data_IF_655435085989
#
_entry.id   IF_655435085989
#
_cell.length_a   1.000
_cell.length_b   1.000
_cell.length_c   1.000
_cell.angle_alpha   90.00
_cell.angle_beta   90.00
_cell.angle_gamma   90.00
#
_symmetry.space_group_name_H-M   'P 1'
#
loop_
_entity.id
_entity.type
_entity.pdbx_description
1 polymer ?
#
# COMPACT_ATOMS: atom_id res chain seq x y z
N UNK A 1 -6.53 -18.50 -27.01
CA UNK A 1 -5.63 -19.07 -26.37
C UNK A 1 -5.52 -18.29 -24.75
N UNK A 2 -6.34 -16.95 -24.79
CA UNK A 2 -6.54 -16.62 -23.51
C UNK A 2 -7.41 -17.47 -22.57
N UNK A 3 -8.12 -18.03 -23.00
CA UNK A 3 -9.21 -18.85 -22.01
C UNK A 3 -8.11 -19.92 -21.04
N UNK A 4 -7.32 -20.50 -21.79
CA UNK A 4 -6.31 -21.68 -21.91
C UNK A 4 -5.23 -21.24 -20.41
N UNK A 5 -4.84 -19.91 -20.60
CA UNK A 5 -4.04 -19.09 -19.65
C UNK A 5 -5.35 -18.95 -18.41
N UNK A 6 -6.55 -18.78 -18.45
CA UNK A 6 -6.91 -18.56 -17.70
C UNK A 6 -7.52 -19.41 -16.57
N UNK A 7 -8.14 -20.73 -17.29
CA UNK A 7 -8.30 -21.84 -16.77
C UNK A 7 -7.24 -22.86 -16.37
N UNK A 8 -6.19 -22.51 -17.19
CA UNK A 8 -5.10 -23.63 -16.19
C UNK A 8 -3.97 -23.18 -15.51
N UNK A 9 -3.96 -21.75 -15.52
CA UNK A 9 -3.03 -21.22 -14.42
C UNK A 9 -3.22 -20.28 -13.42
N UNK A 10 -4.14 -20.15 -13.66
CA UNK A 10 -5.04 -19.21 -12.36
C UNK A 10 -5.80 -19.94 -11.53
N UNK A 11 -5.79 -19.99 -10.34
CA UNK A 11 -6.49 -20.87 -9.38
C UNK A 11 -8.27 -20.18 -9.34
N UNK A 12 -9.25 -20.95 -8.77
CA UNK A 12 -10.10 -20.33 -8.78
C UNK A 12 -10.80 -19.17 -8.03
N UNK A 13 -10.42 -19.26 -6.77
CA UNK A 13 -10.20 -17.90 -6.22
C UNK A 13 -9.89 -16.87 -6.73
N UNK A 14 -8.81 -17.22 -7.57
CA UNK A 14 -7.99 -15.28 -8.05
C UNK A 14 -8.95 -15.22 -9.50
N UNK A 15 -9.26 -16.07 -10.71
CA UNK A 15 -10.00 -16.11 -11.52
C UNK A 15 -11.45 -15.05 -11.28
N UNK A 16 -11.91 -16.01 -9.97
CA UNK A 16 -13.36 -15.27 -9.18
C UNK A 16 -13.05 -13.36 -8.90
N UNK A 17 -12.16 -13.03 -8.52
CA UNK A 17 -11.37 -11.78 -8.41
C UNK A 17 -11.34 -10.92 -9.56
N UNK A 18 -10.77 -11.86 -10.74
CA UNK A 18 -10.46 -10.98 -11.71
C UNK A 18 -12.21 -10.39 -11.85
N UNK A 19 -12.96 -12.12 -12.58
CA UNK A 19 -14.10 -11.83 -13.24
C UNK A 19 -15.21 -10.54 -12.22
N UNK A 20 -14.96 -10.55 -11.44
CA UNK A 20 -15.38 -9.84 -10.07
C UNK A 20 -15.31 -8.40 -9.89
N UNK A 21 -13.84 -7.90 -10.96
CA UNK A 21 -13.27 -6.72 -10.90
C UNK A 21 -14.09 -6.21 -12.23
N UNK A 22 -14.21 -7.39 -13.32
CA UNK A 22 -13.94 -6.92 -14.68
C UNK A 22 -15.84 -6.61 -14.71
N UNK A 23 -16.65 -6.86 -13.50
CA UNK A 23 -18.11 -6.96 -13.57
C UNK A 23 -18.72 -8.35 -13.97
N UNK A 24 -17.87 -8.64 -14.44
CA UNK A 24 -19.34 -10.15 -15.10
C UNK A 24 -19.68 -11.27 -14.08
N UNK A 25 -18.88 -11.16 -13.04
CA UNK A 25 -19.91 -12.00 -12.20
C UNK A 25 -19.72 -10.94 -11.04
N UNK A 26 -21.03 -11.22 -10.41
CA UNK A 26 -20.95 -10.21 -8.87
C UNK A 26 -20.96 -11.03 -7.93
N UNK A 27 -20.35 -10.66 -7.14
CA UNK A 27 -20.15 -11.52 -5.87
C UNK A 27 -20.16 -10.44 -4.33
N UNK A 28 -22.02 -10.17 -3.89
CA UNK A 28 -22.67 -9.59 -3.36
C UNK A 28 -21.88 -9.58 -1.59
N UNK A 29 -21.72 -10.68 -1.75
CA UNK A 29 -21.35 -10.91 -0.16
C UNK A 29 -19.54 -11.35 0.12
N UNK A 30 -18.66 -10.90 -1.06
CA UNK A 30 -17.49 -11.13 -1.24
C UNK A 30 -16.27 -10.25 -1.56
N UNK A 31 -15.71 -10.10 -2.18
CA UNK A 31 -15.08 -9.39 -3.09
C UNK A 31 -15.26 -7.84 -2.81
N UNK A 32 -16.58 -7.89 -3.37
CA UNK A 32 -17.25 -6.48 -4.31
C UNK A 32 -18.19 -5.92 -3.12
N UNK A 33 -18.39 -6.68 -2.09
CA UNK A 33 -19.01 -6.34 -1.14
C UNK A 33 -17.68 -5.25 -0.42
N UNK A 34 -16.37 -5.72 0.04
CA UNK A 34 -15.66 -5.09 1.06
C UNK A 34 -15.26 -3.84 -0.35
N UNK A 35 -14.76 -3.83 -1.36
CA UNK A 35 -14.81 -2.76 -2.34
C UNK A 35 -16.05 -1.45 -2.30
N UNK A 36 -17.02 -2.14 -2.19
CA UNK A 36 -18.34 -0.98 -2.13
C UNK A 36 -18.19 -0.41 -0.81
N UNK A 37 -18.16 -1.34 0.40
CA UNK A 37 -18.09 -0.68 1.60
C UNK A 37 -16.94 0.03 1.83
N UNK A 38 -15.62 0.11 1.39
CA UNK A 38 -14.38 0.94 1.47
C UNK A 38 -14.64 2.44 0.83
N UNK A 39 -15.38 1.76 -0.52
CA UNK A 39 -15.56 3.12 -1.15
C UNK A 39 -16.80 4.43 -0.14
N UNK A 40 -17.83 3.26 -0.18
CA UNK A 40 -18.96 4.35 0.81
C UNK A 40 -18.03 5.00 1.93
N UNK A 41 -17.23 4.06 3.02
CA UNK A 41 -16.45 4.23 3.73
C UNK A 41 -15.80 5.70 3.94
N UNK A 42 -14.72 6.08 2.67
CA UNK A 42 -14.33 7.02 1.89
C UNK A 42 -14.62 8.39 1.49
N UNK A 43 -16.02 8.15 0.56
CA UNK A 43 -16.51 8.79 0.59
C UNK A 43 -17.67 9.49 1.84
N UNK A 44 -18.09 8.59 2.81
CA UNK A 44 -18.55 9.07 3.93
C UNK A 44 -18.13 10.38 4.61
N UNK A 45 -16.10 10.26 4.64
CA UNK A 45 -15.52 10.89 5.41
C UNK A 45 -15.30 12.77 4.86
N UNK A 46 -16.14 12.63 3.81
CA UNK A 46 -15.85 13.75 3.05
C UNK A 46 -14.56 14.97 3.05
N UNK A 47 -14.42 16.06 3.04
CA UNK A 47 -13.10 16.65 3.07
C UNK A 47 -12.31 16.54 4.55
N UNK A 48 -13.04 16.59 5.55
CA UNK A 48 -12.12 16.89 7.04
C UNK A 48 -12.15 16.01 7.66
N UNK A 49 -13.18 14.17 7.24
CA UNK A 49 -13.44 13.34 7.86
C UNK A 49 -14.23 13.62 8.99
N UNK A 50 -14.89 12.09 9.85
CA UNK A 50 -15.80 12.36 10.60
C UNK A 50 -15.29 12.30 12.13
N UNK A 51 -13.46 12.70 12.27
CA UNK A 51 -13.22 12.73 13.50
C UNK A 51 -12.61 11.40 13.62
N UNK A 52 -11.46 11.60 14.59
CA UNK A 52 -11.12 10.08 15.00
C UNK A 52 -12.01 9.49 15.93
N UNK A 53 -12.25 7.80 15.96
CA UNK A 53 -12.53 7.14 16.31
C UNK A 53 -14.35 6.88 16.14
N UNK A 54 -14.62 8.01 15.10
CA UNK A 54 -16.32 8.26 14.96
C UNK A 54 -16.85 8.00 13.61
N UNK A 55 -15.76 7.01 12.64
CA UNK A 55 -16.24 6.22 11.50
C UNK A 55 -17.10 5.39 12.06
N UNK A 56 -18.58 5.81 11.43
CA UNK A 56 -19.52 4.64 11.14
C UNK A 56 -19.64 3.57 10.60
N UNK A 57 -18.82 3.76 9.33
CA UNK A 57 -18.88 2.59 8.46
C UNK A 57 -17.69 1.20 9.51
N UNK A 58 -16.78 1.94 9.46
CA UNK A 58 -15.41 0.95 10.87
C UNK A 58 -16.29 0.54 12.22
N UNK A 59 -16.93 1.23 12.67
CA UNK A 59 -17.47 1.20 14.60
C UNK A 59 -18.58 -0.09 13.90
N UNK A 60 -19.51 0.05 12.87
CA UNK A 60 -20.21 -1.09 13.07
C UNK A 60 -19.71 -2.51 12.32
N UNK A 61 -18.68 -2.16 11.83
CA UNK A 61 -17.94 -3.02 10.95
C UNK A 61 -18.40 -3.94 9.78
N UNK A 62 -18.84 -2.66 9.00
CA UNK A 62 -19.48 -3.07 7.62
C UNK A 62 -18.23 -3.41 6.59
N UNK A 63 -17.01 -2.90 7.26
CA UNK A 63 -15.67 -3.50 6.08
C UNK A 63 -15.06 -4.44 6.90
N UNK A 64 -14.70 -5.36 6.98
CA UNK A 64 -14.25 -6.55 6.80
C UNK A 64 -12.74 -6.45 6.74
N UNK A 65 -11.72 -6.95 7.05
CA UNK A 65 -10.27 -6.57 7.20
C UNK A 65 -9.68 -5.33 6.95
N UNK A 66 -10.91 -4.17 7.80
CA UNK A 66 -10.03 -3.09 8.11
C UNK A 66 -9.02 -2.33 8.78
N UNK A 67 -7.85 -3.51 9.16
CA UNK A 67 -7.30 -3.12 10.40
C UNK A 67 -5.85 -3.88 9.38
N UNK A 68 -5.94 -4.56 8.02
CA UNK A 68 -5.07 -5.15 7.53
C UNK A 68 -5.53 -4.56 5.57
N UNK A 69 -5.80 -5.01 5.08
CA UNK A 69 -5.92 -4.48 3.65
C UNK A 69 -6.59 -3.18 3.28
N UNK A 70 -7.37 -3.20 4.09
CA UNK A 70 -8.41 -1.63 3.89
C UNK A 70 -8.44 -0.90 4.94
N UNK A 71 -7.03 -0.85 5.43
CA UNK A 71 -6.36 0.46 6.56
C UNK A 71 -6.98 2.00 5.91
N UNK A 72 -6.08 2.08 4.44
CA UNK A 72 -6.55 3.44 3.97
C UNK A 72 -8.09 3.73 3.67
N UNK A 73 -9.38 3.23 3.88
CA UNK A 73 -10.82 3.57 4.32
C UNK A 73 -10.88 4.34 5.55
N UNK A 74 -10.10 3.86 6.39
CA UNK A 74 -10.45 3.79 7.50
C UNK A 74 -9.55 5.34 7.88
N UNK A 75 -8.79 5.78 7.34
CA UNK A 75 -7.85 6.79 7.16
C UNK A 75 -8.87 7.59 6.92
N UNK A 76 -9.76 7.38 5.20
CA UNK A 76 -10.75 8.48 5.00
C UNK A 76 -11.82 8.58 5.03
N UNK A 77 -12.28 7.55 6.06
CA UNK A 77 -13.34 7.95 6.74
C UNK A 77 -13.04 8.92 7.98
N UNK A 78 -12.41 8.69 9.23
CA UNK A 78 -11.79 9.00 10.29
C UNK A 78 -11.39 10.53 9.69
N UNK A 79 -10.62 10.55 8.96
CA UNK A 79 -9.28 11.92 8.56
C UNK A 79 -9.86 12.80 7.17
N UNK A 80 -10.75 12.03 6.63
CA UNK A 80 -10.95 12.81 5.44
C UNK A 80 -10.06 13.01 3.94
N UNK A 81 -10.40 13.29 3.28
CA UNK A 81 -9.52 13.61 2.22
C UNK A 81 -8.18 13.85 2.53
N UNK A 82 -7.84 15.22 3.60
CA UNK A 82 -7.23 15.76 3.64
C UNK A 82 -5.99 14.62 4.19
N UNK A 83 -6.73 13.71 5.77
CA UNK A 83 -5.93 13.01 5.99
C UNK A 83 -5.46 11.82 4.89
N UNK A 84 -5.83 11.43 3.92
CA UNK A 84 -5.17 10.73 3.12
C UNK A 84 -4.59 10.97 2.11
N UNK A 85 -4.44 12.35 1.79
CA UNK A 85 -3.78 13.35 0.75
C UNK A 85 -2.28 13.27 2.20
N UNK A 86 -2.47 13.52 3.05
CA UNK A 86 -1.57 14.06 3.84
C UNK A 86 -0.53 12.41 4.28
N UNK A 87 -1.14 11.33 4.16
CA UNK A 87 -0.49 9.96 4.27
C UNK A 87 -0.33 9.34 2.72
N UNK A 88 -0.53 10.09 1.83
CA UNK A 88 -0.24 9.28 0.58
C UNK A 88 1.00 10.54 0.44
N UNK A 89 1.10 11.52 0.89
CA UNK A 89 2.63 12.60 0.45
C UNK A 89 3.77 12.51 1.29
N UNK A 90 3.16 11.39 2.80
CA UNK A 90 3.84 11.13 3.59
C UNK A 90 4.69 9.87 2.88
N UNK A 91 4.20 8.88 2.48
CA UNK A 91 4.91 7.35 1.36
C UNK A 91 5.18 8.22 0.39
N UNK A 92 4.99 8.85 -0.55
CA UNK A 92 5.64 9.50 -1.56
C UNK A 92 7.32 10.21 -1.13
N UNK A 93 6.73 11.00 -0.03
CA UNK A 93 8.11 11.66 0.49
C UNK A 93 9.52 10.64 1.18
N UNK A 94 8.67 9.55 1.44
CA UNK A 94 9.51 7.89 1.83
C UNK A 94 10.19 7.55 0.64
N UNK A 95 9.68 7.09 -0.68
CA UNK A 95 10.14 6.66 -1.81
C UNK A 95 11.07 7.59 -2.28
N UNK A 96 10.33 9.13 -2.65
CA UNK A 96 11.31 9.68 -3.37
C UNK A 96 12.53 10.06 -2.42
N UNK A 97 12.88 9.91 -0.97
CA UNK A 97 13.85 9.92 -0.05
C UNK A 97 14.72 8.52 -0.38
N UNK A 98 14.60 7.68 -0.65
CA UNK A 98 14.94 6.25 -0.93
C UNK A 98 15.59 6.38 -2.50
N UNK A 99 14.99 7.04 -3.26
CA UNK A 99 15.36 7.27 -4.21
C UNK A 99 16.64 8.63 -4.56
N UNK A 100 16.75 9.03 -4.09
CA UNK A 100 17.78 10.27 -3.38
C UNK A 100 19.00 9.50 -2.68
N UNK A 101 18.35 8.55 -1.81
CA UNK A 101 19.73 8.42 -1.49
C UNK A 101 20.28 6.84 -2.51
N UNK A 102 19.54 6.10 -3.32
CA UNK A 102 20.24 5.31 -4.11
C UNK A 102 20.96 6.08 -4.77
N UNK A 103 20.44 7.77 -5.75
CA UNK A 103 21.37 8.17 -6.44
C UNK A 103 23.30 8.68 -5.99
N UNK A 104 23.01 8.83 -4.71
CA UNK A 104 24.28 9.28 -3.96
C UNK A 104 24.87 8.05 -3.37
N UNK A 105 24.35 6.86 -4.03
CA UNK A 105 25.57 5.75 -3.80
C UNK A 105 26.61 5.34 -4.75
N UNK A 106 27.89 5.64 -4.09
CA UNK A 106 28.74 5.23 -5.10
C UNK A 106 29.13 3.29 -5.72
N UNK A 107 29.05 3.24 -4.36
CA UNK A 107 28.75 1.46 -4.36
C UNK A 107 26.97 1.16 -5.77
N UNK A 108 27.65 0.06 -6.77
CA UNK A 108 26.39 -0.14 -7.75
C UNK A 108 25.20 -1.11 -6.72
N UNK A 109 25.95 -1.68 -5.47
CA UNK A 109 25.00 -2.26 -5.03
C UNK A 109 23.71 -1.64 -4.21
N UNK A 110 24.37 -1.19 -2.98
CA UNK A 110 24.06 0.41 -2.62
C UNK A 110 22.54 1.17 -3.45
N UNK A 111 22.76 1.33 -4.50
CA UNK A 111 22.02 2.02 -5.66
C UNK A 111 21.00 1.22 -5.55
N UNK A 112 21.35 0.01 -6.56
CA UNK A 112 20.27 -1.01 -6.60
C UNK A 112 19.58 -1.52 -5.74
N UNK A 113 20.25 -1.17 -4.27
CA UNK A 113 19.45 -1.78 -3.27
C UNK A 113 18.43 -1.09 -2.66
N UNK A 114 18.65 -0.03 -3.02
CA UNK A 114 17.43 1.32 -2.81
C UNK A 114 16.04 1.31 -3.58
N UNK A 115 16.81 1.77 -4.69
CA UNK A 115 15.78 1.42 -6.12
C UNK A 115 14.60 0.35 -5.68
N UNK A 116 15.18 -0.64 -5.82
CA UNK A 116 14.92 -1.97 -5.00
C UNK A 116 13.37 -1.80 -4.67
N UNK A 117 14.04 -1.00 -3.03
CA UNK A 117 13.09 -1.05 -1.88
C UNK A 117 12.21 -0.05 -2.25
N UNK A 118 12.71 1.30 -2.88
CA UNK A 118 11.95 2.18 -3.25
C UNK A 118 10.85 1.50 -4.46
N UNK A 119 10.67 0.74 -5.22
CA UNK A 119 9.90 -0.39 -5.91
C UNK A 119 9.41 -0.89 -5.15
N UNK A 120 9.42 -1.66 -4.55
CA UNK A 120 8.34 -2.68 -3.77
C UNK A 120 7.29 -1.12 -2.88
N UNK A 121 8.06 -0.34 -2.04
CA UNK A 121 7.45 0.28 -1.37
C UNK A 121 5.97 0.92 -2.25
N UNK A 122 6.33 1.45 -3.06
CA UNK A 122 5.56 2.03 -4.67
C UNK A 122 4.48 1.22 -4.82
N UNK A 123 4.98 -0.07 -5.10
CA UNK A 123 4.02 -1.26 -5.80
C UNK A 123 3.08 -1.43 -4.54
N UNK A 124 3.55 -1.94 -3.20
CA UNK A 124 2.51 -2.21 -2.28
C UNK A 124 1.66 -1.03 -1.80
N UNK A 125 1.74 0.93 -2.03
CA UNK A 125 1.21 1.64 -2.64
C UNK A 125 0.08 1.71 -2.93
N UNK A 126 0.48 1.32 -4.89
CA UNK A 126 -0.36 1.62 -5.75
C UNK A 126 -1.40 0.19 -5.47
N UNK A 127 -1.12 -0.50 -4.74
CA UNK A 127 -2.15 -1.70 -5.32
C UNK A 127 -3.18 -2.08 -4.27
N UNK A 128 -2.46 -1.57 -2.56
CA UNK A 128 -3.38 -0.89 -1.31
C UNK A 128 -4.77 0.08 -2.09
N UNK A 129 -3.60 1.42 -2.21
CA UNK A 129 -5.04 2.31 -2.69
C UNK A 129 -5.79 2.33 -3.88
N UNK A 130 -5.07 1.38 -4.79
CA UNK A 130 -6.02 0.90 -6.21
C UNK A 130 -7.26 0.19 -5.97
N UNK A 131 -7.38 -1.06 -4.79
CA UNK A 131 -7.90 -1.83 -4.38
C UNK A 131 -9.11 -1.27 -3.76
N UNK A 132 -8.34 -0.10 -3.03
CA UNK A 132 -9.71 0.35 -1.55
C UNK A 132 -10.40 1.43 -2.82
N UNK A 133 -9.97 2.24 -3.75
CA UNK A 133 -10.67 2.91 -4.27
C UNK A 133 -11.07 2.19 -5.73
N UNK A 134 -11.24 0.59 -5.41
CA UNK A 134 -11.66 0.18 -7.02
C UNK A 134 -11.34 0.17 -8.29
N UNK A 135 -9.66 0.29 -8.29
CA UNK A 135 -8.98 0.47 -9.58
C UNK A 135 -8.82 -0.61 -9.69
N UNK A 136 -8.29 -2.07 -8.64
CA UNK A 136 -7.37 -2.96 -9.22
C UNK A 136 -8.57 -3.48 -8.05
N UNK A 137 -7.96 -4.73 -9.14
CA UNK A 137 -9.09 -5.91 -7.56
C UNK A 137 -8.43 -6.32 -6.38
N UNK A 138 -9.27 -7.07 -5.82
CA UNK A 138 -8.74 -6.59 -4.29
C UNK A 138 -7.56 -8.44 -4.31
N UNK A 139 -6.19 -7.73 -3.88
CA UNK A 139 -4.95 -8.90 -3.65
C UNK A 139 -4.72 -9.08 -2.67
N UNK A 140 -5.31 -8.28 -0.95
CA UNK A 140 -4.74 -8.44 0.07
C UNK A 140 -3.55 -8.06 0.52
N UNK A 141 -3.32 -6.65 -0.08
CA UNK A 141 -1.58 -6.45 0.10
C UNK A 141 -1.61 -5.21 1.26
N UNK A 142 -0.62 -5.58 1.83
CA UNK A 142 -0.96 -4.19 3.26
C UNK A 142 -0.38 -3.58 2.08
N UNK A 143 -0.55 -2.09 3.08
CA UNK A 143 -0.07 -0.67 2.91
C UNK A 143 1.13 -0.49 4.40
N UNK A 144 2.52 -0.59 3.50
CA UNK A 144 3.44 -0.07 4.53
C UNK A 144 3.24 0.37 5.87
N UNK A 145 3.95 0.33 6.45
CA UNK A 145 4.06 0.89 7.65
C UNK A 145 2.44 1.19 8.69
N UNK A 146 1.54 0.90 8.04
CA UNK A 146 0.17 1.54 8.27
C UNK A 146 -0.47 0.19 8.70
N UNK A 147 -0.80 -0.43 7.59
CA UNK A 147 -1.53 -1.90 7.93
C UNK A 147 -1.18 -2.88 9.36
N UNK A 148 -1.85 -3.36 10.04
CA UNK A 148 -1.49 -4.11 10.94
C UNK A 148 -1.38 -5.72 10.92
N UNK A 149 0.15 -5.53 11.17
CA UNK A 149 0.50 -7.05 10.67
C UNK A 149 2.20 -6.87 11.08
N UNK A 150 2.56 -7.80 12.14
CA UNK A 150 3.25 -8.00 12.69
C UNK A 150 4.47 -8.39 11.80
N UNK A 151 4.73 -9.10 10.90
CA UNK A 151 5.79 -9.80 10.01
C UNK A 151 6.51 -9.10 9.07
N UNK A 152 4.74 -8.14 7.79
CA UNK A 152 5.09 -7.00 7.27
C UNK A 152 5.60 -5.84 7.50
N UNK A 153 5.27 -4.87 8.98
CA UNK A 153 5.83 -4.38 9.67
C UNK A 153 7.42 -4.33 9.75
N UNK A 154 7.88 -5.68 10.11
CA UNK A 154 9.10 -6.03 10.88
C UNK A 154 9.69 -6.12 8.99
N UNK A 155 9.39 -6.50 7.94
CA UNK A 155 10.21 -6.46 6.90
C UNK A 155 10.45 -5.53 6.22
N UNK A 156 9.32 -4.75 6.38
CA UNK A 156 9.63 -3.08 5.76
C UNK A 156 10.35 -2.04 6.36
N UNK A 157 10.68 -1.79 7.82
CA UNK A 157 11.66 -1.83 8.96
C UNK A 157 13.22 -2.19 8.02
N UNK A 158 13.11 -3.62 8.65
CA UNK A 158 14.28 -3.91 8.05
C UNK A 158 14.96 -3.70 6.52
N UNK A 159 13.78 -3.65 5.62
CA UNK A 159 14.42 -3.22 4.32
C UNK A 159 14.92 -1.81 4.11
N UNK A 160 14.10 -0.94 5.74
CA UNK A 160 14.64 0.33 5.64
C UNK A 160 15.89 0.88 6.23
N UNK A 161 15.70 0.01 7.36
CA UNK A 161 17.62 0.71 7.93
C UNK A 161 18.23 -0.09 7.39
N UNK A 162 18.45 -1.44 6.59
CA UNK A 162 19.51 -1.42 5.68
C UNK A 162 19.42 -0.34 5.00
N UNK A 163 19.02 0.12 3.95
CA UNK A 163 18.92 1.49 3.04
C UNK A 163 19.43 2.24 3.85
N UNK A 164 19.36 2.82 5.15
CA UNK A 164 19.35 3.73 5.47
C UNK A 164 21.10 3.37 6.19
N UNK A 165 21.63 2.36 6.16
CA UNK A 165 22.88 2.11 6.68
C UNK A 165 23.40 2.25 5.54
N UNK A 166 23.55 1.89 4.70
CA UNK A 166 24.21 1.61 2.99
C UNK A 166 24.50 3.53 3.32
N UNK A 167 23.13 4.61 2.86
CA UNK A 167 23.91 5.80 2.67
C UNK A 167 24.39 6.51 3.81
N UNK A 168 24.20 5.78 4.92
CA UNK A 168 25.04 6.53 6.38
C UNK A 168 26.65 6.17 6.04
N UNK A 169 27.07 4.35 5.56
CA UNK A 169 28.44 4.15 5.49
C UNK A 169 29.40 4.84 4.19
N UNK A 170 28.04 5.39 2.93
CA UNK A 170 29.00 6.00 1.81
C UNK A 170 29.12 7.21 2.45
N UNK A 171 28.60 7.87 3.33
CA UNK A 171 28.76 9.17 3.25
C UNK A 171 30.17 9.44 4.53
N UNK A 172 29.92 8.29 5.35
CA UNK A 172 31.52 7.94 6.36
C UNK A 172 32.66 7.76 5.42
N UNK A 173 32.43 7.27 4.27
CA UNK A 173 33.48 7.19 3.09
C UNK A 173 33.83 8.24 2.44
N UNK A 174 33.05 8.90 2.16
CA UNK A 174 33.23 10.66 1.51
C UNK A 174 33.94 11.46 2.16
N UNK A 175 33.86 11.68 3.25
CA UNK A 175 33.89 12.36 4.56
C UNK A 175 35.60 12.39 4.38
N UNK A 176 35.70 10.38 4.53
CA UNK A 176 37.83 10.18 4.97
C UNK A 176 38.36 10.57 4.09
N UNK A 177 37.50 10.39 2.79
CA UNK A 177 38.50 10.60 1.63
C UNK A 177 38.51 12.47 1.00
N UNK A 178 38.37 12.96 1.87
CA UNK A 178 38.22 14.69 1.96
C UNK A 178 39.77 15.36 2.58
N UNK A 179 40.31 14.55 3.56
CA UNK A 179 41.32 14.74 4.40
C UNK A 179 42.66 13.92 4.04
#
# INVERSE_FOLDING_TARGET
ETDYIFNSILKPHQQDRILSFLGIISDPLGTDYNVNQSKIAIGSGGFLGKGFLQGTQIKYGFVPERHTDFIFCTVGEEWGFVGTMVVLALLCLLILRLMRMGERQQEPFGRIYCYCVAAILLFHVLVNVGMTIGLMPVMGIPLPFMSYGGSSLIAFTILLFIAVRLDASTRQFSLNNKF
#
